data_IF_597412825282
#
_entry.id   IF_597412825282
#
_cell.length_a   1.000
_cell.length_b   1.000
_cell.length_c   1.000
_cell.angle_alpha   90.00
_cell.angle_beta   90.00
_cell.angle_gamma   90.00
#
_symmetry.space_group_name_H-M   'P 1'
#
loop_
_entity.id
_entity.type
_entity.pdbx_description
1 polymer ?
#
# COMPACT_ATOMS: atom_id res chain seq x y z
N UNK A 1 32.27 -14.93 -23.39
CA UNK A 1 30.97 -15.43 -22.43
C UNK A 1 30.62 -13.87 -22.90
N UNK A 2 29.55 -13.64 -23.78
CA UNK A 2 27.94 -12.95 -23.55
C UNK A 2 27.85 -12.61 -22.53
N UNK A 3 27.64 -11.66 -21.86
CA UNK A 3 26.59 -11.61 -20.48
C UNK A 3 25.46 -11.24 -21.61
N UNK A 4 24.58 -12.35 -21.93
CA UNK A 4 22.90 -11.26 -22.67
C UNK A 4 22.39 -10.62 -21.30
N UNK A 5 22.55 -9.71 -21.58
CA UNK A 5 21.99 -8.90 -20.02
C UNK A 5 20.08 -8.61 -20.29
N UNK A 6 20.16 -9.16 -19.36
CA UNK A 6 18.43 -9.40 -18.92
C UNK A 6 17.54 -8.71 -19.75
N UNK A 7 16.25 -9.17 -20.41
CA UNK A 7 15.88 -8.40 -20.97
C UNK A 7 14.71 -6.99 -20.20
N UNK A 8 14.35 -6.33 -20.52
CA UNK A 8 14.40 -4.94 -19.88
C UNK A 8 12.59 -4.83 -20.20
N UNK A 9 11.52 -4.63 -18.98
CA UNK A 9 10.64 -4.71 -18.85
C UNK A 9 9.36 -4.75 -20.63
N UNK A 10 10.19 -3.21 -21.11
CA UNK A 10 9.20 -3.11 -22.12
C UNK A 10 9.62 -3.80 -23.70
N UNK A 11 10.93 -4.51 -23.28
CA UNK A 11 11.04 -5.69 -24.41
C UNK A 11 10.23 -6.87 -24.23
N UNK A 12 10.80 -7.63 -22.80
CA UNK A 12 9.39 -8.30 -22.46
C UNK A 12 8.31 -8.38 -22.85
N UNK A 13 7.40 -6.79 -22.37
CA UNK A 13 6.08 -6.63 -23.10
C UNK A 13 5.97 -6.82 -24.47
N UNK A 14 6.84 -6.35 -25.44
CA UNK A 14 6.66 -6.61 -26.57
C UNK A 14 6.20 -7.84 -26.74
N UNK A 15 7.32 -8.68 -26.57
CA UNK A 15 8.08 -10.49 -26.87
C UNK A 15 6.51 -11.09 -26.37
N UNK A 16 6.19 -10.97 -25.39
CA UNK A 16 4.24 -11.13 -24.63
C UNK A 16 3.12 -10.81 -25.64
N UNK A 17 3.46 -9.66 -25.93
CA UNK A 17 2.17 -9.03 -27.13
C UNK A 17 2.68 -9.92 -28.39
N UNK A 18 3.75 -10.19 -28.88
CA UNK A 18 4.15 -11.36 -30.00
C UNK A 18 3.46 -12.39 -29.92
N UNK A 19 3.37 -13.30 -28.48
CA UNK A 19 2.69 -14.46 -28.23
C UNK A 19 3.62 -15.36 -27.52
N UNK A 20 4.81 -14.50 -27.21
CA UNK A 20 6.02 -15.25 -26.34
C UNK A 20 5.46 -15.56 -24.79
N UNK A 21 5.26 -16.83 -24.55
CA UNK A 21 4.44 -16.79 -22.96
C UNK A 21 5.72 -16.71 -22.11
N UNK A 22 7.26 -17.73 -22.33
CA UNK A 22 8.45 -17.05 -21.75
C UNK A 22 8.46 -15.89 -21.15
N UNK A 23 8.38 -14.97 -22.31
CA UNK A 23 8.04 -13.45 -21.73
C UNK A 23 6.94 -12.82 -20.73
N UNK A 24 5.89 -13.59 -21.14
CA UNK A 24 4.96 -13.20 -20.04
C UNK A 24 5.19 -13.91 -18.51
N UNK A 25 6.19 -15.35 -18.62
CA UNK A 25 6.20 -15.93 -17.23
C UNK A 25 7.31 -14.79 -16.66
N UNK A 26 8.09 -14.56 -17.40
CA UNK A 26 9.35 -13.81 -16.93
C UNK A 26 8.71 -12.47 -16.36
N UNK A 27 7.68 -11.78 -16.91
CA UNK A 27 7.35 -10.18 -16.48
C UNK A 27 6.25 -10.66 -15.28
N UNK A 28 5.43 -11.82 -15.41
CA UNK A 28 4.54 -12.34 -14.25
C UNK A 28 5.72 -12.56 -12.89
N UNK A 29 6.79 -13.14 -13.04
CA UNK A 29 7.71 -13.29 -12.05
C UNK A 29 8.18 -12.16 -10.98
N UNK A 30 8.47 -10.88 -12.38
CA UNK A 30 9.34 -10.31 -12.12
C UNK A 30 8.51 -9.08 -11.55
N UNK A 31 7.22 -8.29 -11.86
CA UNK A 31 5.91 -7.52 -11.16
C UNK A 31 4.65 -7.85 -10.40
N UNK A 32 4.87 -9.81 -10.20
CA UNK A 32 3.42 -9.95 -9.79
C UNK A 32 3.47 -9.51 -7.90
N UNK A 33 4.92 -9.59 -7.59
CA UNK A 33 4.85 -9.15 -6.07
C UNK A 33 5.06 -7.85 -5.87
N UNK A 34 5.13 -6.68 -6.93
CA UNK A 34 4.99 -5.30 -6.22
C UNK A 34 3.73 -5.12 -6.61
N UNK A 35 2.88 -5.66 -7.90
CA UNK A 35 1.16 -5.38 -7.89
C UNK A 35 0.44 -6.20 -6.60
N UNK A 36 1.05 -7.06 -6.11
CA UNK A 36 0.58 -7.95 -4.81
C UNK A 36 0.66 -7.23 -3.68
N UNK A 37 1.79 -6.75 -3.10
CA UNK A 37 2.28 -5.60 -2.33
C UNK A 37 1.25 -4.72 -2.26
N UNK A 38 1.31 -3.86 -3.70
CA UNK A 38 0.49 -2.76 -3.51
C UNK A 38 -0.71 -3.01 -3.16
N UNK A 39 -1.57 -3.68 -3.69
CA UNK A 39 -2.97 -4.15 -3.88
C UNK A 39 -3.79 -4.63 -1.90
N UNK A 40 -2.60 -5.52 -1.41
CA UNK A 40 -2.70 -5.78 0.30
C UNK A 40 -2.13 -4.56 0.57
N UNK A 41 -1.15 -3.67 0.49
CA UNK A 41 -1.07 -2.24 1.55
C UNK A 41 -2.38 -1.29 0.93
N UNK A 42 -2.97 -1.30 -0.01
CA UNK A 42 -4.05 -0.08 -0.15
C UNK A 42 -5.56 -1.03 0.67
N UNK A 43 -5.86 -2.37 0.32
CA UNK A 43 -6.92 -2.97 0.77
C UNK A 43 -6.78 -3.32 1.99
N UNK A 44 -5.63 -4.35 2.51
CA UNK A 44 -5.79 -4.38 3.59
C UNK A 44 -6.24 -6.25 3.75
N UNK A 45 -6.32 -6.58 2.20
CA UNK A 45 -7.39 -7.49 2.30
C UNK A 45 -6.37 -8.64 1.38
N UNK A 46 -6.08 -10.06 1.63
CA UNK A 46 -5.11 -10.99 0.96
C UNK A 46 -6.26 -11.65 -0.52
N UNK A 47 -7.41 -11.91 -0.07
CA UNK A 47 -8.47 -11.92 -1.33
C UNK A 47 -8.38 -11.08 -2.69
N UNK A 48 -8.72 -9.56 -1.76
CA UNK A 48 -8.50 -8.69 -2.83
C UNK A 48 -7.07 -8.48 -3.10
N UNK A 49 -5.96 -8.29 -2.79
CA UNK A 49 -4.84 -8.76 -3.44
C UNK A 49 -4.45 -9.49 -4.34
N UNK A 50 -4.79 -10.96 -4.34
CA UNK A 50 -4.45 -12.16 -5.04
C UNK A 50 -5.72 -11.78 -6.63
N UNK A 51 -6.89 -11.55 -6.34
CA UNK A 51 -7.54 -11.01 -7.46
C UNK A 51 -7.14 -9.81 -8.31
N UNK A 52 -6.95 -8.85 -7.30
CA UNK A 52 -6.51 -7.96 -8.19
C UNK A 52 -5.15 -7.75 -9.24
N UNK A 53 -4.31 -8.38 -8.65
CA UNK A 53 -3.27 -9.17 -9.31
C UNK A 53 -3.08 -9.90 -10.11
N UNK A 54 -4.21 -11.11 -10.17
CA UNK A 54 -4.70 -11.48 -11.64
C UNK A 54 -5.57 -10.49 -12.43
N UNK A 55 -6.16 -9.53 -12.53
CA UNK A 55 -6.82 -8.80 -13.12
C UNK A 55 -5.99 -7.78 -13.86
N UNK A 56 -4.91 -7.86 -13.10
CA UNK A 56 -4.06 -7.09 -13.49
C UNK A 56 -2.81 -7.60 -14.93
N UNK A 57 -2.65 -8.66 -14.71
CA UNK A 57 -1.75 -9.55 -15.52
C UNK A 57 -2.53 -10.19 -16.92
N UNK A 58 -4.24 -10.29 -16.25
CA UNK A 58 -5.17 -10.51 -17.48
C UNK A 58 -5.40 -8.96 -18.47
N UNK A 59 -5.30 -8.26 -17.77
CA UNK A 59 -5.06 -6.33 -18.77
C UNK A 59 -4.41 -6.23 -19.46
N UNK A 60 -2.93 -6.67 -18.58
CA UNK A 60 -1.63 -6.81 -19.33
C UNK A 60 -1.97 -7.66 -20.57
N UNK A 61 -2.42 -8.40 -20.63
CA UNK A 61 -2.17 -9.48 -21.63
C UNK A 61 -3.49 -9.12 -22.89
N UNK A 62 -4.39 -8.87 -22.60
CA UNK A 62 -5.43 -7.82 -23.14
C UNK A 62 -5.20 -6.77 -23.52
N UNK A 63 -4.79 -5.82 -23.06
CA UNK A 63 -4.42 -4.39 -23.44
C UNK A 63 -3.10 -3.79 -23.13
N UNK A 64 -2.10 -4.61 -23.06
CA UNK A 64 -0.76 -4.00 -22.69
C UNK A 64 0.17 -3.54 -23.87
N UNK A 65 -0.84 -3.16 -25.17
CA UNK A 65 -0.47 -2.44 -25.97
C UNK A 65 -0.62 -0.89 -25.65
N UNK A 66 -1.38 -0.23 -24.88
CA UNK A 66 -1.60 0.94 -24.48
C UNK A 66 -0.64 2.00 -23.45
N UNK A 67 0.29 0.56 -23.29
CA UNK A 67 1.49 0.98 -21.94
C UNK A 67 2.25 1.96 -23.17
N UNK A 68 2.94 3.10 -22.67
CA UNK A 68 3.66 3.82 -23.75
C UNK A 68 5.25 4.11 -22.85
N UNK A 69 6.15 3.69 -23.18
CA UNK A 69 7.51 3.77 -22.15
C UNK A 69 7.84 5.05 -22.22
N UNK A 70 7.29 6.01 -22.82
CA UNK A 70 7.76 7.60 -22.63
C UNK A 70 7.15 8.37 -21.52
N UNK A 71 6.23 7.50 -21.44
CA UNK A 71 5.23 8.20 -20.40
C UNK A 71 5.43 7.42 -18.52
N UNK A 72 6.59 6.50 -18.52
CA UNK A 72 7.12 5.99 -17.43
C UNK A 72 7.64 5.04 -17.21
N UNK A 73 7.49 3.90 -16.56
CA UNK A 73 8.02 2.51 -16.36
C UNK A 73 6.79 1.60 -16.64
N UNK A 74 7.20 0.32 -16.48
CA UNK A 74 5.92 -0.61 -16.74
C UNK A 74 4.98 -1.00 -15.45
N UNK A 75 6.10 -0.63 -14.04
CA UNK A 75 5.87 -0.80 -12.99
C UNK A 75 4.69 0.03 -12.28
N UNK A 76 5.12 1.35 -13.08
CA UNK A 76 4.28 2.21 -12.24
C UNK A 76 2.83 2.32 -13.34
N UNK A 77 2.82 1.93 -14.69
CA UNK A 77 1.71 1.42 -15.57
C UNK A 77 0.93 0.65 -14.74
N UNK A 78 1.54 -0.27 -14.26
CA UNK A 78 0.79 -1.91 -13.57
C UNK A 78 0.38 -1.29 -11.88
N UNK A 79 1.05 -0.47 -11.39
CA UNK A 79 0.68 0.22 -10.20
C UNK A 79 -1.00 0.98 -10.60
N UNK A 80 -0.37 1.75 -11.63
CA UNK A 80 -2.34 2.37 -12.01
C UNK A 80 -3.04 1.46 -12.39
N UNK A 81 -3.02 0.54 -12.78
CA UNK A 81 -4.03 -0.65 -13.37
C UNK A 81 -4.87 -0.83 -11.98
N UNK A 82 -3.76 -1.32 -10.97
CA UNK A 82 -3.92 -1.95 -9.71
C UNK A 82 -4.29 -1.39 -9.33
N UNK A 83 -4.37 0.12 -8.81
CA UNK A 83 -5.11 1.17 -8.03
C UNK A 83 -6.46 0.90 -8.66
N UNK A 84 -7.18 1.18 -9.94
CA UNK A 84 -8.06 1.34 -10.08
C UNK A 84 -9.08 0.21 -9.62
N UNK A 85 -8.52 -1.57 -9.84
CA UNK A 85 -9.06 -2.39 -9.34
C UNK A 85 -9.32 -2.32 -8.06
N UNK A 86 -8.21 -2.31 -7.38
CA UNK A 86 -8.32 -1.83 -5.67
C UNK A 86 -9.69 -0.84 -5.46
N UNK A 87 -9.04 0.72 -5.97
CA UNK A 87 -10.64 1.09 -5.57
C UNK A 87 -12.02 0.84 -5.95
N UNK A 88 -12.00 0.32 -6.89
CA UNK A 88 -13.44 -0.49 -7.70
C UNK A 88 -13.88 -1.38 -6.57
N UNK A 89 -12.87 -2.56 -6.02
CA UNK A 89 -13.45 -3.47 -5.48
C UNK A 89 -13.91 -2.93 -3.97
N UNK A 90 -13.03 -1.76 -3.34
CA UNK A 90 -13.28 -1.31 -2.36
C UNK A 90 -14.59 -0.58 -1.98
N UNK A 91 -15.07 -0.13 -3.41
CA UNK A 91 -16.51 0.97 -2.79
C UNK A 91 -17.87 0.03 -3.23
N UNK A 92 -17.35 -1.69 -4.06
CA UNK A 92 -18.35 -2.17 -3.55
C UNK A 92 -18.53 -2.94 -2.20
N UNK A 93 -17.44 -3.33 -1.88
CA UNK A 93 -17.67 -3.66 -0.45
C UNK A 93 -18.50 -2.40 0.50
N UNK A 94 -18.17 -1.15 -0.04
CA UNK A 94 -19.10 -0.38 1.16
C UNK A 94 -20.09 -0.10 0.65
N UNK A 95 -21.00 -0.92 -0.37
CA UNK A 95 -21.96 -0.34 -0.77
C UNK A 95 -22.59 -1.80 -0.35
N UNK A 96 -22.59 -3.09 0.43
CA UNK A 96 -23.12 -3.92 1.23
C UNK A 96 -23.03 -3.16 2.37
N UNK A 97 -22.51 -2.18 3.33
CA UNK A 97 -22.82 -1.54 4.57
C UNK A 97 -23.44 -0.79 4.21
N UNK A 98 -24.69 -0.51 4.81
CA UNK A 98 -25.74 0.85 4.64
C UNK A 98 -24.80 2.16 5.51
N UNK A 99 -24.58 2.89 4.34
CA UNK A 99 -24.66 4.70 3.83
C UNK A 99 -24.42 5.40 5.19
N UNK A 100 -23.18 6.05 5.33
CA UNK A 100 -23.27 7.22 6.33
C UNK A 100 -22.49 8.21 6.11
N UNK A 101 -22.92 9.03 5.63
CA UNK A 101 -22.31 10.09 4.80
C UNK A 101 -21.49 10.86 5.55
N UNK A 102 -19.93 11.35 4.71
CA UNK A 102 -18.87 11.84 5.29
C UNK A 102 -17.98 11.77 5.76
N UNK A 103 -16.70 11.61 5.45
CA UNK A 103 -15.02 11.88 5.35
C UNK A 103 -14.30 11.35 6.18
N UNK A 104 -14.72 10.70 7.47
CA UNK A 104 -13.64 9.43 8.22
C UNK A 104 -14.71 8.18 8.56
N UNK A 105 -14.02 7.27 7.30
CA UNK A 105 -14.28 5.99 7.69
C UNK A 105 -13.54 5.43 7.95
N UNK A 106 -13.39 4.50 9.27
CA UNK A 106 -12.51 4.09 9.93
C UNK A 106 -12.81 2.33 9.25
N UNK A 107 -11.42 2.27 8.47
CA UNK A 107 -11.67 0.79 8.17
C UNK A 107 -11.55 -0.49 8.77
N UNK A 108 -12.29 -1.18 9.34
CA UNK A 108 -12.34 -2.15 10.12
C UNK A 108 -11.29 -3.40 9.64
N UNK A 109 -10.04 -3.40 10.23
CA UNK A 109 -8.91 -3.89 10.42
C UNK A 109 -8.96 -5.38 11.10
N UNK A 110 -9.23 -6.96 9.78
CA UNK A 110 -9.83 -7.97 10.36
C UNK A 110 -7.98 -8.06 10.55
N UNK A 111 -8.12 -8.42 12.02
CA UNK A 111 -6.79 -9.24 12.16
C UNK A 111 -5.98 -10.33 11.82
N UNK A 112 -4.88 -10.69 10.72
CA UNK A 112 -4.39 -11.84 10.43
C UNK A 112 -3.25 -12.75 11.40
N UNK A 113 -3.87 -13.65 12.27
CA UNK A 113 -3.00 -14.32 13.28
C UNK A 113 -1.37 -15.00 12.56
N UNK A 114 -0.58 -14.35 12.78
CA UNK A 114 1.38 -15.15 12.09
C UNK A 114 1.80 -16.21 13.16
N UNK A 115 1.45 -17.19 12.41
CA UNK A 115 2.14 -17.82 12.87
C UNK A 115 3.86 -17.99 13.44
N UNK A 116 4.41 -18.70 14.96
CA UNK A 116 5.56 -18.52 15.65
C UNK A 116 6.55 -18.44 15.18
N UNK A 117 7.57 -17.53 15.28
CA UNK A 117 8.49 -16.98 14.77
C UNK A 117 10.06 -16.46 15.81
N UNK A 118 11.37 -17.09 15.98
CA UNK A 118 11.98 -16.35 16.85
C UNK A 118 12.19 -15.39 17.58
N UNK A 119 12.40 -15.24 18.70
CA UNK A 119 12.34 -13.75 19.42
C UNK A 119 12.35 -12.42 18.79
N UNK A 120 13.52 -12.63 18.36
CA UNK A 120 14.12 -11.01 17.05
C UNK A 120 13.49 -11.26 16.34
N UNK A 121 13.18 -12.35 15.44
CA UNK A 121 11.60 -12.30 14.38
C UNK A 121 10.24 -11.59 14.50
N UNK A 122 10.20 -11.94 15.82
CA UNK A 122 8.90 -11.49 16.57
C UNK A 122 8.50 -10.00 17.00
N UNK A 123 9.39 -9.26 17.51
CA UNK A 123 9.73 -7.95 17.24
C UNK A 123 9.63 -6.87 16.02
N UNK A 124 10.39 -8.11 14.96
CA UNK A 124 10.49 -7.25 13.80
C UNK A 124 8.57 -6.86 13.32
N UNK A 125 8.24 -8.26 13.05
CA UNK A 125 7.20 -8.95 12.84
C UNK A 125 5.54 -7.81 13.30
N UNK A 126 6.08 -7.69 14.87
CA UNK A 126 5.06 -6.71 15.44
C UNK A 126 5.40 -5.00 15.01
N UNK A 127 6.66 -4.64 14.54
CA UNK A 127 6.70 -3.16 14.07
C UNK A 127 5.78 -3.31 12.70
N UNK A 128 6.59 -4.26 11.32
CA UNK A 128 5.69 -3.96 10.51
C UNK A 128 4.46 -4.12 10.27
N UNK A 129 3.43 -4.93 11.20
CA UNK A 129 2.42 -5.02 11.41
C UNK A 129 2.07 -3.69 11.98
N UNK A 130 2.61 -2.95 13.33
CA UNK A 130 2.38 -1.64 13.30
C UNK A 130 2.22 -0.61 12.58
N UNK A 131 3.12 -0.61 11.91
CA UNK A 131 3.36 -0.15 10.31
C UNK A 131 1.90 -0.05 9.84
N UNK A 132 2.02 -1.37 8.97
CA UNK A 132 0.98 -1.78 8.00
C UNK A 132 -0.52 -1.40 9.02
N UNK A 133 -1.02 -1.15 10.18
CA UNK A 133 -2.38 -1.11 10.60
C UNK A 133 -1.99 0.85 10.24
N UNK A 134 -1.13 1.18 10.68
CA UNK A 134 -0.85 2.55 10.78
C UNK A 134 -1.07 3.16 9.15
N UNK A 135 -0.44 3.01 7.92
CA UNK A 135 -0.68 2.88 6.58
C UNK A 135 -2.04 2.32 6.01
N UNK A 136 -3.05 1.62 7.10
CA UNK A 136 -4.01 1.31 5.91
C UNK A 136 -5.62 2.33 6.93
N UNK A 137 -4.98 2.56 8.11
CA UNK A 137 -6.01 3.75 8.83
C UNK A 137 -5.69 5.40 8.53
N UNK A 138 -4.75 5.44 7.33
CA UNK A 138 -5.08 6.81 6.75
C UNK A 138 -5.56 6.82 5.78
N UNK A 139 -6.18 8.31 5.69
CA UNK A 139 -7.87 8.11 4.66
C UNK A 139 -6.91 7.89 3.53
N UNK A 140 -8.03 7.71 2.39
CA UNK A 140 -7.41 7.25 1.00
C UNK A 140 -6.39 7.59 -0.17
N UNK A 141 -7.14 9.01 0.23
CA UNK A 141 -5.95 10.16 -0.40
C UNK A 141 -4.23 10.34 -0.25
N UNK A 142 -4.18 9.80 1.04
CA UNK A 142 -2.83 9.83 2.05
C UNK A 142 -2.25 8.25 1.86
N UNK A 143 -3.09 7.45 1.93
CA UNK A 143 -2.58 5.90 2.10
C UNK A 143 -1.95 5.58 0.14
N UNK A 144 -2.17 5.89 -0.58
CA UNK A 144 -2.49 6.24 -2.10
C UNK A 144 -0.95 6.42 -2.44
N UNK A 145 -0.48 8.04 -1.81
CA UNK A 145 0.92 8.62 -1.85
C UNK A 145 2.01 7.78 -1.08
N UNK A 146 1.66 6.99 0.06
CA UNK A 146 2.12 6.86 0.62
C UNK A 146 3.28 5.38 0.34
N UNK A 147 2.17 4.52 -0.07
CA UNK A 147 2.11 3.47 -0.81
C UNK A 147 2.76 3.49 -1.91
N UNK A 148 2.26 4.28 -3.06
CA UNK A 148 3.10 4.41 -4.64
C UNK A 148 4.97 5.25 -4.07
N UNK A 149 5.03 5.96 -3.21
CA UNK A 149 6.07 7.07 -3.20
C UNK A 149 7.00 6.46 -2.25
N UNK A 150 6.60 5.72 -1.01
CA UNK A 150 7.61 5.47 0.12
C UNK A 150 7.54 3.45 -0.08
N UNK A 151 6.60 2.78 -0.41
CA UNK A 151 6.74 1.69 -0.38
C UNK A 151 6.72 -0.04 -1.21
N UNK A 152 6.73 1.41 -2.53
CA UNK A 152 6.67 0.51 -4.14
C UNK A 152 8.11 2.00 -4.74
N UNK A 153 7.97 2.28 -4.20
CA UNK A 153 9.86 3.25 -5.07
C UNK A 153 9.47 4.32 -5.67
N UNK A 154 7.97 4.20 -6.22
CA UNK A 154 7.30 5.18 -7.65
C UNK A 154 8.21 6.55 -7.23
N UNK A 155 8.38 7.39 -8.28
CA UNK A 155 8.75 8.62 -8.40
C UNK A 155 7.41 9.50 -8.28
N UNK A 156 8.14 10.91 -7.98
CA UNK A 156 6.74 11.84 -7.68
C UNK A 156 5.92 12.09 -9.06
N UNK A 157 6.68 11.93 -10.27
CA UNK A 157 6.34 12.10 -11.20
C UNK A 157 5.29 11.16 -11.63
N UNK A 158 5.79 10.26 -11.75
CA UNK A 158 5.03 8.72 -11.96
C UNK A 158 3.82 8.88 -10.87
N UNK A 159 3.97 8.13 -9.80
CA UNK A 159 2.66 8.73 -9.15
C UNK A 159 1.59 9.63 -8.88
N UNK A 160 2.09 10.97 -9.65
CA UNK A 160 1.23 11.92 -10.14
C UNK A 160 0.43 11.66 -11.33
N UNK A 161 0.95 11.01 -12.35
CA UNK A 161 0.12 10.60 -13.42
C UNK A 161 -0.96 9.62 -12.91
N UNK A 162 -0.30 8.92 -11.94
CA UNK A 162 -1.48 7.44 -11.48
C UNK A 162 -2.25 8.21 -10.96
N UNK A 163 -2.50 9.08 -10.01
CA UNK A 163 -3.15 9.58 -9.07
C UNK A 163 -3.78 10.91 -9.96
N UNK A 164 -3.64 11.09 -10.72
CA UNK A 164 -4.17 12.38 -11.91
C UNK A 164 -4.32 13.45 -11.53
N UNK A 165 -3.37 13.93 -10.71
CA UNK A 165 -2.96 15.56 -9.92
C UNK A 165 -1.87 15.59 -10.29
N UNK A 166 -1.34 17.36 -9.63
CA UNK A 166 0.09 18.02 -9.99
C UNK A 166 0.89 16.96 -8.96
N UNK A 167 2.12 17.15 -8.94
CA UNK A 167 3.18 16.72 -8.32
C UNK A 167 3.13 17.57 -7.25
N UNK A 168 3.11 18.82 -7.20
CA UNK A 168 2.80 19.55 -6.10
C UNK A 168 1.66 19.09 -4.97
N UNK A 169 0.92 18.25 -5.58
CA UNK A 169 -0.37 17.84 -4.76
C UNK A 169 0.35 16.42 -4.16
N UNK A 170 1.18 15.85 -5.10
CA UNK A 170 1.70 14.58 -3.95
C UNK A 170 2.41 14.88 -3.12
N UNK A 171 3.59 15.78 -3.15
CA UNK A 171 4.31 16.05 -2.53
C UNK A 171 3.59 16.82 -1.06
N UNK A 172 2.77 17.40 -1.35
CA UNK A 172 1.97 18.26 -0.39
C UNK A 172 1.30 17.60 0.54
N UNK A 173 0.30 15.77 0.07
CA UNK A 173 -0.43 14.71 0.53
C UNK A 173 0.61 14.07 1.49
N UNK A 174 1.66 13.62 0.80
CA UNK A 174 3.11 12.85 1.57
C UNK A 174 3.40 13.58 2.66
N UNK A 175 3.86 14.86 2.54
CA UNK A 175 4.33 15.55 3.58
C UNK A 175 3.13 15.38 4.57
N UNK A 176 1.50 15.93 4.37
CA UNK A 176 0.29 15.14 5.62
C UNK A 176 0.22 14.11 5.97
N UNK A 177 0.56 13.03 5.37
CA UNK A 177 0.48 11.67 5.38
C UNK A 177 1.74 11.04 6.50
N UNK A 178 2.58 11.77 6.22
CA UNK A 178 3.62 11.49 7.22
C UNK A 178 3.73 12.22 8.24
N UNK A 179 3.36 12.97 8.86
CA UNK A 179 2.96 13.87 9.92
C UNK A 179 1.62 13.02 10.71
N UNK A 180 0.40 12.37 9.82
CA UNK A 180 -0.39 11.69 10.21
C UNK A 180 0.35 10.43 10.74
N UNK A 181 1.18 9.51 10.51
CA UNK A 181 1.74 8.39 10.57
C UNK A 181 2.88 8.37 11.64
N UNK A 182 3.16 9.97 11.87
CA UNK A 182 4.34 10.19 13.03
C UNK A 182 3.32 10.11 14.60
N UNK A 183 2.25 10.59 14.42
CA UNK A 183 1.12 11.15 15.18
C UNK A 183 0.64 9.41 15.54
N UNK A 184 0.77 8.55 14.88
CA UNK A 184 -0.35 7.03 15.13
C UNK A 184 1.20 6.03 15.28
N UNK A 185 2.05 6.53 15.09
CA UNK A 185 3.34 5.60 15.53
C UNK A 185 4.18 5.48 16.78
N UNK A 186 4.07 7.39 17.21
CA UNK A 186 4.37 7.62 18.52
C UNK A 186 3.97 6.92 19.59
N UNK A 187 4.79 6.23 20.67
CA UNK A 187 4.51 5.17 21.84
C UNK A 187 3.42 6.14 22.38
N UNK A 188 2.08 5.89 22.98
CA UNK A 188 1.44 6.40 23.60
C UNK A 188 1.71 6.83 25.12
N UNK A 189 2.99 7.84 25.00
CA UNK A 189 3.13 8.45 26.60
C UNK A 189 2.09 8.12 27.73
N UNK A 190 1.99 6.55 28.28
CA UNK A 190 0.36 6.82 29.19
C UNK A 190 1.13 7.57 30.43
N UNK A 191 0.19 8.97 30.33
CA UNK A 191 0.16 9.21 31.48
C UNK A 191 -0.35 8.87 32.48
N UNK A 192 0.76 7.95 33.27
CA UNK A 192 0.98 7.83 34.92
C UNK A 192 0.21 8.79 35.72
N UNK A 193 -0.67 9.80 35.87
CA UNK A 193 -1.06 10.66 36.27
C UNK A 193 -2.58 10.23 37.69
N UNK A 194 -2.18 9.17 38.00
CA UNK A 194 -2.92 8.51 39.12
C UNK A 194 -2.59 8.18 39.89
N UNK A 195 -1.34 8.75 40.41
CA UNK A 195 -0.51 8.20 41.96
C UNK A 195 -0.24 9.08 42.55
N UNK A 196 -0.81 10.11 42.42
CA UNK A 196 -0.21 11.99 43.19
C UNK A 196 -1.47 12.50 44.10
N UNK A 197 -2.40 11.74 43.82
CA UNK A 197 -3.76 12.43 44.79
C UNK A 197 -3.88 11.66 46.24
N UNK A 198 -3.36 10.59 46.81
CA UNK A 198 -3.73 10.27 48.29
C UNK A 198 -2.88 10.16 49.00
N UNK A 199 -1.95 11.20 48.82
CA UNK A 199 -0.82 11.37 50.22
C UNK A 199 -1.20 12.63 50.96
N UNK A 200 -1.98 13.48 50.79
CA UNK A 200 -2.56 15.07 51.49
C UNK A 200 -3.64 14.66 52.50
N UNK A 201 -4.34 13.72 53.10
CA UNK A 201 -4.97 13.54 53.95
C UNK A 201 -5.29 12.79 55.23
N UNK A 202 -3.99 12.39 55.51
CA UNK A 202 -3.97 12.09 56.87
C UNK A 202 -2.72 12.86 57.74
N UNK A 203 -3.11 13.59 58.32
CA UNK A 203 -2.08 14.34 59.41
C UNK A 203 -2.85 15.65 59.88
N UNK A 204 -4.21 15.36 60.65
CA UNK A 204 -4.19 16.25 61.33
C UNK A 204 -5.38 16.11 62.56
N UNK A 205 -4.82 15.42 63.69
CA UNK A 205 -5.72 15.18 65.20
C UNK A 205 -4.67 14.81 66.14
N UNK A 206 -4.01 15.32 66.84
CA UNK A 206 -4.14 15.61 68.29
C UNK A 206 -2.91 16.32 68.58
#
# INVERSE_FOLDING_TARGET
MNLKSEPGDSELLRSMLAGDEEALALLYRRRQGSVYRFALQMSGSKPIAEDVTQEVFLFLMREGHVFDPARGTLNAFLLGVARNHVLRRMRVDHFVTPIGDEDDTEVSVAVLETALRPIEDLARAETVELVRKAVLSLPAKYREVVVLCELQDVSYGEAAEILGCAIGTVRSRLHRARALLLAKLRPSEQVDDATSATLKSAGCFA
#
